data_IF_316216832888
#
_entry.id   IF_316216832888
#
_cell.length_a   1.000
_cell.length_b   1.000
_cell.length_c   1.000
_cell.angle_alpha   90.00
_cell.angle_beta   90.00
_cell.angle_gamma   90.00
#
_symmetry.space_group_name_H-M   'P 1'
#
loop_
_entity.id
_entity.type
_entity.pdbx_description
1 polymer ?
#
# COMPACT_ATOMS: atom_id res chain seq x y z
N UNK A 1 -8.97 16.07 -12.01
CA UNK A 1 -8.13 15.49 -11.23
C UNK A 1 -8.25 15.93 -10.21
N UNK A 2 -8.46 14.56 -9.19
CA UNK A 2 -8.52 14.33 -7.76
C UNK A 2 -7.18 15.29 -6.49
N UNK A 3 -7.62 16.13 -5.79
CA UNK A 3 -5.82 16.86 -4.94
C UNK A 3 -5.82 15.78 -4.56
N UNK A 4 -5.92 14.38 -4.18
CA UNK A 4 -5.25 13.36 -3.12
C UNK A 4 -5.15 12.25 -3.96
N UNK A 5 -3.92 11.95 -3.81
CA UNK A 5 -3.29 10.66 -3.93
C UNK A 5 -3.06 9.70 -3.03
N UNK A 6 -3.34 8.43 -2.86
CA UNK A 6 -2.90 7.34 -2.26
C UNK A 6 -1.83 6.78 -2.89
N UNK A 7 -0.56 5.93 -1.92
CA UNK A 7 0.20 5.16 -2.62
C UNK A 7 -0.10 3.82 -1.81
N UNK A 8 -0.81 2.77 -2.30
CA UNK A 8 -1.16 1.51 -1.98
C UNK A 8 -0.25 0.32 -1.11
N UNK A 9 -0.32 0.01 -0.37
CA UNK A 9 0.51 -0.93 0.04
C UNK A 9 0.36 -2.02 0.85
N UNK A 10 0.54 -3.62 0.13
CA UNK A 10 -0.60 -4.79 0.73
C UNK A 10 -1.81 -4.58 0.32
N UNK A 11 -2.03 -4.16 -1.24
CA UNK A 11 -3.43 -3.92 -1.52
C UNK A 11 -4.19 -5.05 -1.64
N UNK A 12 -4.08 -6.61 -1.96
CA UNK A 12 -4.46 -7.63 -2.11
C UNK A 12 -5.42 -7.42 -3.30
N UNK A 13 -6.75 -7.57 -2.85
CA UNK A 13 -7.62 -7.34 -3.80
C UNK A 13 -8.33 -6.14 -4.38
N UNK A 14 -7.75 -5.09 -3.59
CA UNK A 14 -8.39 -3.82 -3.75
C UNK A 14 -9.17 -3.27 -3.20
N UNK A 15 -9.55 -3.46 -2.32
CA UNK A 15 -11.13 -3.16 -1.62
C UNK A 15 -10.54 -2.02 -1.20
N UNK A 16 -9.72 -2.11 -0.25
CA UNK A 16 -9.54 -0.53 0.53
C UNK A 16 -9.12 0.63 -0.37
N UNK A 17 -8.61 0.38 -1.60
CA UNK A 17 -8.41 1.17 -2.48
C UNK A 17 -9.74 1.63 -3.52
N UNK A 18 -10.25 0.60 -3.49
CA UNK A 18 -11.71 1.36 -3.99
C UNK A 18 -12.48 2.20 -3.46
N UNK A 19 -12.41 1.88 -2.08
CA UNK A 19 -13.15 2.84 -1.29
C UNK A 19 -12.28 4.58 -0.96
N UNK A 20 -11.49 4.15 -1.53
CA UNK A 20 -10.47 5.79 -1.43
C UNK A 20 -10.55 6.19 -3.05
N UNK A 21 -10.98 5.55 -3.70
CA UNK A 21 -11.32 5.95 -5.04
C UNK A 21 -12.63 6.73 -5.18
N UNK A 22 -13.56 5.68 -4.70
CA UNK A 22 -15.09 6.19 -4.01
C UNK A 22 -15.34 7.61 -3.28
N UNK A 23 -14.38 7.47 -2.87
CA UNK A 23 -14.11 8.85 -1.52
C UNK A 23 -13.46 10.26 -2.45
N UNK A 24 -13.42 9.93 -3.90
CA UNK A 24 -12.62 11.39 -4.52
C UNK A 24 -11.01 11.06 -4.26
N UNK A 25 -9.88 9.91 -4.23
CA UNK A 25 -9.03 9.61 -4.21
C UNK A 25 -8.35 9.49 -5.38
N UNK A 26 -6.67 9.57 -6.00
CA UNK A 26 -5.96 8.86 -7.27
C UNK A 26 -5.78 8.08 -6.41
N UNK A 27 -5.84 6.61 -6.76
CA UNK A 27 -4.71 5.02 -6.32
C UNK A 27 -3.69 5.61 -7.78
N UNK A 28 -2.46 6.21 -6.62
CA UNK A 28 -1.47 6.65 -7.44
C UNK A 28 -0.27 5.42 -7.65
N UNK A 29 -0.43 4.72 -7.31
CA UNK A 29 0.76 3.65 -6.83
C UNK A 29 -0.11 2.00 -5.49
N UNK A 30 -0.05 0.55 -6.91
CA UNK A 30 0.08 -0.11 -5.77
C UNK A 30 0.87 -1.18 -5.59
N UNK A 31 1.11 -1.40 -4.45
CA UNK A 31 1.90 -2.83 -3.83
C UNK A 31 1.21 -3.86 -3.84
N UNK A 32 1.20 -5.15 -4.50
CA UNK A 32 0.55 -6.94 -3.58
C UNK A 32 1.67 -7.94 -4.35
N UNK A 33 2.37 -8.65 -3.74
CA UNK A 33 3.34 -9.70 -3.49
C UNK A 33 2.11 -10.76 -4.19
N UNK A 34 1.37 -11.39 -4.04
CA UNK A 34 0.46 -12.27 -4.50
C UNK A 34 0.28 -11.88 -5.53
N UNK A 35 0.93 -13.02 -6.87
CA UNK A 35 0.25 -12.57 -8.26
C UNK A 35 -1.23 -12.76 -8.35
N UNK A 36 -1.96 -13.69 -7.97
CA UNK A 36 -3.46 -14.16 -7.84
C UNK A 36 -4.18 -12.99 -7.50
N UNK A 37 -3.76 -12.16 -6.01
CA UNK A 37 -4.54 -10.86 -5.27
C UNK A 37 -4.04 -9.95 -6.63
N UNK A 38 -2.89 -9.96 -7.20
CA UNK A 38 -2.76 -8.45 -8.20
C UNK A 38 -3.80 -8.82 -9.71
N UNK A 39 -3.33 -10.10 -9.93
CA UNK A 39 -4.69 -10.10 -11.52
C UNK A 39 -5.74 -10.09 -11.06
N UNK A 40 -6.64 -10.38 -9.80
CA UNK A 40 -7.70 -10.42 -9.53
C UNK A 40 -8.18 -8.41 -8.98
N UNK A 41 -7.05 -7.73 -8.11
CA UNK A 41 -7.24 -6.11 -8.38
C UNK A 41 -6.99 -5.73 -10.15
N UNK A 42 -6.31 -6.26 -11.15
CA UNK A 42 -6.21 -5.55 -12.15
C UNK A 42 -7.77 -6.02 -12.98
N UNK A 43 -8.24 -7.49 -12.89
CA UNK A 43 -9.18 -7.46 -13.39
C UNK A 43 -10.38 -6.90 -12.94
N UNK A 44 -10.48 -6.49 -11.63
CA UNK A 44 -11.97 -6.08 -11.23
C UNK A 44 -11.53 -4.59 -11.62
N UNK A 45 -10.57 -3.76 -11.39
CA UNK A 45 -10.44 -2.22 -11.95
C UNK A 45 -10.81 -2.14 -13.61
N UNK A 46 -10.36 -2.68 -14.22
CA UNK A 46 -10.56 -3.17 -15.63
C UNK A 46 -12.68 -3.17 -15.79
N UNK A 47 -13.41 -4.04 -15.06
CA UNK A 47 -14.82 -4.09 -15.22
C UNK A 47 -15.66 -2.57 -14.27
N UNK A 48 -14.40 -2.30 -13.56
CA UNK A 48 -14.97 -0.97 -12.95
C UNK A 48 -14.71 -0.11 -13.59
N UNK A 49 -14.21 0.21 -14.80
CA UNK A 49 -13.69 1.41 -15.23
C UNK A 49 -12.86 2.30 -14.53
N UNK A 50 -12.16 1.96 -13.63
CA UNK A 50 -10.59 2.49 -13.37
C UNK A 50 -9.48 2.80 -13.93
N UNK A 51 -9.46 3.95 -13.60
CA UNK A 51 -8.02 3.99 -14.27
C UNK A 51 -6.89 3.35 -13.71
N UNK A 52 -5.30 3.10 -14.53
CA UNK A 52 -4.44 2.45 -13.81
C UNK A 52 -3.80 3.42 -12.90
N UNK A 53 -3.28 2.62 -12.21
CA UNK A 53 -2.29 3.67 -10.82
C UNK A 53 -1.30 4.48 -12.02
N UNK A 54 -0.96 6.04 -11.72
CA UNK A 54 -0.08 6.45 -12.32
C UNK A 54 1.57 5.91 -12.16
N UNK A 55 2.00 5.51 -10.99
CA UNK A 55 3.23 4.80 -10.95
C UNK A 55 3.22 3.58 -11.10
N UNK A 56 2.18 2.99 -11.82
CA UNK A 56 2.04 1.64 -11.74
C UNK A 56 1.56 0.63 -10.94
N UNK A 57 1.91 -0.78 -10.97
CA UNK A 57 1.83 -2.08 -9.76
C UNK A 57 3.33 -2.80 -9.34
N UNK A 58 3.14 -2.73 -8.31
CA UNK A 58 4.66 -3.34 -7.86
C UNK A 58 4.11 -4.62 -7.28
N UNK A 59 5.19 -5.87 -7.96
CA UNK A 59 4.41 -7.27 -7.18
C UNK A 59 5.86 -7.50 -6.43
N UNK A 60 6.78 -6.73 -6.00
CA UNK A 60 7.59 -6.65 -5.04
C UNK A 60 7.57 -6.73 -3.43
N UNK A 61 8.41 -7.46 -2.88
CA UNK A 61 8.02 -7.28 -1.34
C UNK A 61 8.40 -5.77 -0.97
N UNK A 62 7.62 -5.10 0.01
CA UNK A 62 7.58 -3.77 0.58
C UNK A 62 9.03 -3.58 1.09
N UNK A 63 10.03 -4.70 1.05
CA UNK A 63 11.23 -4.42 2.15
C UNK A 63 11.96 -4.04 0.67
N UNK A 64 11.44 -4.10 -0.30
CA UNK A 64 12.69 -3.91 -1.52
C UNK A 64 12.13 -2.14 -1.46
N UNK A 65 11.51 -1.37 -1.19
CA UNK A 65 11.20 -0.04 -1.00
C UNK A 65 12.35 0.53 0.28
N UNK A 66 12.54 -0.03 1.24
CA UNK A 66 13.74 0.34 1.85
C UNK A 66 14.98 0.14 1.46
N UNK A 67 15.45 -0.66 0.79
CA UNK A 67 16.99 -1.45 -0.13
C UNK A 67 16.87 -0.51 -1.28
N UNK A 68 16.74 -1.77 -2.29
CA UNK A 68 16.98 -1.25 -3.78
C UNK A 68 16.01 -0.11 -4.37
N UNK A 69 14.73 -0.29 -4.20
CA UNK A 69 13.84 0.38 -5.03
C UNK A 69 13.53 1.71 -3.87
N UNK A 70 14.47 1.91 -2.90
CA UNK A 70 13.99 3.42 -1.97
C UNK A 70 14.00 4.38 -2.94
N UNK A 71 15.14 4.41 -3.74
CA UNK A 71 15.55 5.57 -4.84
C UNK A 71 14.33 5.94 -5.51
N UNK A 72 13.40 4.58 -6.35
CA UNK A 72 12.31 5.18 -7.58
C UNK A 72 11.23 5.63 -6.54
N UNK A 73 10.61 4.71 -5.52
CA UNK A 73 9.74 5.02 -4.71
C UNK A 73 9.75 6.43 -4.45
N UNK A 74 11.01 6.92 -3.80
CA UNK A 74 10.79 8.28 -3.52
C UNK A 74 10.79 9.28 -4.90
N UNK A 75 11.27 8.99 -5.96
CA UNK A 75 11.13 9.89 -6.90
C UNK A 75 9.54 9.91 -7.71
N UNK A 76 9.06 8.72 -7.72
CA UNK A 76 7.18 8.41 -7.42
C UNK A 76 6.54 9.57 -6.56
N UNK A 77 7.05 9.39 -5.61
CA UNK A 77 6.45 10.94 -4.69
C UNK A 77 6.40 12.22 -4.80
N UNK A 78 8.15 12.51 -5.11
CA UNK A 78 8.74 13.58 -5.56
C UNK A 78 7.66 14.16 -6.57
N UNK A 79 7.25 13.40 -7.35
CA UNK A 79 6.56 13.64 -8.88
C UNK A 79 5.33 13.57 -8.35
N UNK A 80 4.49 12.89 -7.07
CA UNK A 80 2.79 12.91 -7.51
C UNK A 80 2.81 14.11 -6.55
N UNK A 81 3.89 14.75 -5.29
CA UNK A 81 3.59 16.10 -5.22
C UNK A 81 4.10 17.57 -5.82
N UNK A 82 4.00 17.01 -7.04
CA UNK A 82 4.02 18.47 -8.46
C UNK A 82 2.36 18.25 -8.88
N UNK A 83 1.83 17.16 -8.87
CA UNK A 83 0.68 16.81 -9.30
C UNK A 83 -0.53 16.80 -8.38
N UNK A 84 -0.16 16.53 -6.89
CA UNK A 84 -1.21 16.27 -5.57
C UNK A 84 -1.13 17.54 -4.72
N UNK A 85 -1.91 17.78 -4.12
CA UNK A 85 -1.90 18.84 -2.75
C UNK A 85 -1.98 18.02 -1.84
N UNK A 86 -2.11 16.58 -1.33
CA UNK A 86 -1.70 15.26 -0.08
C UNK A 86 -1.39 14.04 -0.55
N UNK A 87 -0.66 13.57 -0.18
CA UNK A 87 -0.18 12.25 -0.34
C UNK A 87 -0.43 11.15 0.83
N UNK A 88 -1.71 10.16 0.56
CA UNK A 88 -1.77 9.32 1.86
C UNK A 88 -0.71 7.69 1.34
N UNK A 89 -0.40 7.03 2.55
CA UNK A 89 0.25 6.09 2.75
C UNK A 89 -1.04 5.19 2.49
N UNK A 90 -1.62 4.19 2.56
CA UNK A 90 -2.49 3.41 3.23
C UNK A 90 -2.11 1.98 3.06
N UNK A 91 -2.62 0.99 3.60
CA UNK A 91 -2.35 -0.57 3.30
C UNK A 91 -2.56 -1.51 4.52
N UNK A 92 -2.86 -2.60 4.69
CA UNK A 92 -2.79 -4.06 5.57
C UNK A 92 -1.75 -4.42 5.69
N UNK A 93 -0.72 -4.01 6.58
CA UNK A 93 -0.01 -4.82 6.74
C UNK A 93 -0.22 -6.70 7.12
N UNK A 94 0.06 -7.49 6.76
CA UNK A 94 -0.63 -8.75 7.38
C UNK A 94 0.42 -9.06 8.85
N UNK A 95 -0.98 -9.05 10.25
CA UNK A 95 -1.13 -8.77 11.15
C UNK A 95 -1.42 -10.84 11.67
N UNK A 96 -0.44 -11.98 11.57
CA UNK A 96 -0.78 -13.05 12.23
C UNK A 96 -0.51 -13.36 13.78
N UNK A 97 0.73 -12.47 13.74
CA UNK A 97 1.10 -12.57 15.39
C UNK A 97 0.76 -12.18 16.31
N UNK A 98 -0.07 -11.35 16.03
CA UNK A 98 -1.15 -10.55 17.40
C UNK A 98 -2.59 -11.12 17.28
N UNK A 99 -2.69 -12.12 16.28
CA UNK A 99 -4.25 -12.77 16.49
C UNK A 99 -4.19 -14.00 17.00
N UNK A 100 -5.36 -14.12 17.67
CA UNK A 100 -5.34 -15.38 17.99
C UNK A 100 -4.93 -17.06 17.53
N UNK A 101 -5.47 -16.51 16.34
CA UNK A 101 -4.57 -18.13 15.60
C UNK A 101 -3.40 -17.86 15.30
N UNK A 102 -2.62 -17.08 15.36
CA UNK A 102 -1.07 -16.91 15.44
C UNK A 102 -0.50 -16.98 16.60
N UNK A 103 -0.54 -17.85 17.67
CA UNK A 103 0.50 -18.39 18.46
C UNK A 103 1.28 -17.16 19.49
N UNK A 104 0.95 -15.83 19.35
CA UNK A 104 1.70 -14.82 20.30
C UNK A 104 2.87 -14.65 20.12
N UNK A 105 2.99 -14.66 18.58
CA UNK A 105 4.88 -14.65 18.66
C UNK A 105 5.16 -13.05 18.19
N UNK A 106 4.53 -12.17 18.45
CA UNK A 106 4.44 -10.68 18.95
C UNK A 106 5.96 -9.93 17.69
N UNK A 107 6.86 -9.11 18.09
CA UNK A 107 7.65 -8.38 17.25
C UNK A 107 8.38 -9.82 16.65
N UNK A 108 8.81 -10.87 17.34
CA UNK A 108 9.75 -11.83 16.48
C UNK A 108 9.15 -12.78 15.82
N UNK A 109 7.96 -12.41 15.14
CA UNK A 109 7.26 -13.69 14.30
C UNK A 109 7.79 -12.93 13.16
N UNK A 110 7.61 -13.91 12.09
CA UNK A 110 8.05 -13.75 10.45
C UNK A 110 7.50 -11.95 10.16
N UNK A 111 6.03 -12.23 10.30
CA UNK A 111 5.01 -11.09 10.21
C UNK A 111 4.84 -10.10 10.98
N UNK A 112 5.00 -10.14 12.07
CA UNK A 112 5.52 -8.97 12.73
C UNK A 112 6.27 -7.66 12.09
N UNK A 113 6.99 -8.51 11.42
CA UNK A 113 8.32 -7.70 10.61
C UNK A 113 7.71 -6.92 9.56
N UNK A 114 6.85 -7.15 8.93
CA UNK A 114 6.07 -6.74 7.89
C UNK A 114 5.08 -5.22 8.05
N UNK A 115 4.88 -5.02 9.53
CA UNK A 115 4.32 -3.96 9.76
C UNK A 115 5.26 -3.48 10.29
N UNK A 116 6.18 -3.63 10.67
CA UNK A 116 7.54 -2.90 10.78
C UNK A 116 8.63 -2.46 9.51
N UNK A 117 8.16 -2.98 8.25
CA UNK A 117 8.83 -2.41 6.99
C UNK A 117 7.57 -1.85 6.66
N UNK A 118 6.76 -1.74 6.81
CA UNK A 118 5.81 -0.31 6.58
C UNK A 118 5.81 0.47 7.15
N UNK A 119 5.68 0.64 8.57
CA UNK A 119 6.15 2.18 9.30
C UNK A 119 7.13 2.62 8.71
N UNK A 120 8.28 1.75 8.40
CA UNK A 120 9.77 2.22 8.17
C UNK A 120 9.39 2.80 6.33
N UNK A 121 9.05 2.62 5.99
CA UNK A 121 8.30 2.93 4.81
C UNK A 121 7.47 4.78 4.93
N UNK A 122 6.88 4.20 5.83
CA UNK A 122 6.16 5.43 6.22
C UNK A 122 7.42 6.59 6.64
N UNK A 123 7.82 6.17 7.48
CA UNK A 123 9.16 7.03 8.43
C UNK A 123 10.32 7.57 7.28
N UNK A 124 10.31 6.71 6.26
CA UNK A 124 11.09 7.10 5.34
C UNK A 124 11.02 8.41 4.20
N UNK A 125 9.71 8.29 3.96
CA UNK A 125 9.03 9.25 2.97
C UNK A 125 8.08 10.23 3.31
N UNK A 126 8.13 10.77 4.35
CA UNK A 126 6.91 11.05 5.07
C UNK A 126 5.45 11.75 4.33
N UNK A 127 4.68 10.43 4.35
CA UNK A 127 3.45 11.04 3.75
C UNK A 127 2.36 12.07 4.25
N UNK A 128 1.55 13.00 4.06
CA UNK A 128 0.97 13.90 4.38
C UNK A 128 -0.23 12.86 5.93
N UNK A 129 -0.52 11.97 5.53
CA UNK A 129 -1.48 11.03 6.11
C UNK A 129 -0.96 9.74 5.90
N UNK A 130 -1.47 8.77 6.89
CA UNK A 130 -1.44 7.50 6.84
C UNK A 130 -2.57 6.90 7.05
N UNK A 131 -2.68 5.66 6.55
CA UNK A 131 -4.32 4.42 7.75
C UNK A 131 -3.42 3.02 7.19
N UNK A 132 -3.14 2.24 8.52
CA UNK A 132 -2.94 1.17 8.33
C UNK A 132 -4.13 0.34 9.10
N UNK A 133 -4.60 -0.65 8.50
CA UNK A 133 -5.53 -1.43 8.91
C UNK A 133 -5.31 -2.97 8.95
N UNK A 134 -5.42 -2.94 10.34
CA UNK A 134 -5.46 -3.86 11.38
C UNK A 134 -6.44 -5.17 11.48
N UNK A 135 -6.45 -6.46 11.62
CA UNK A 135 -7.51 -7.19 11.86
C UNK A 135 -7.76 -7.08 13.55
N UNK A 136 -8.58 -6.84 14.31
CA UNK A 136 -8.65 -6.94 15.93
C UNK A 136 -8.72 -8.53 16.09
N UNK A 137 -7.85 -8.60 17.30
CA UNK A 137 -8.09 -9.96 17.92
C UNK A 137 -9.03 -10.10 19.08
#
# INVERSE_FOLDING_TARGET
MNNHAVFSFFSGAGFLDLGFEDAGFDVAFVNEINPSFMDAYKFSREHLNKKPPLFGYSQNSINEFLTNQKGALAIDILQAKEKYQTIGFIGGPPCPDFSVGGKNKGQEGENGRLSDSYINVIINNKPDWFLASFIAA
#
